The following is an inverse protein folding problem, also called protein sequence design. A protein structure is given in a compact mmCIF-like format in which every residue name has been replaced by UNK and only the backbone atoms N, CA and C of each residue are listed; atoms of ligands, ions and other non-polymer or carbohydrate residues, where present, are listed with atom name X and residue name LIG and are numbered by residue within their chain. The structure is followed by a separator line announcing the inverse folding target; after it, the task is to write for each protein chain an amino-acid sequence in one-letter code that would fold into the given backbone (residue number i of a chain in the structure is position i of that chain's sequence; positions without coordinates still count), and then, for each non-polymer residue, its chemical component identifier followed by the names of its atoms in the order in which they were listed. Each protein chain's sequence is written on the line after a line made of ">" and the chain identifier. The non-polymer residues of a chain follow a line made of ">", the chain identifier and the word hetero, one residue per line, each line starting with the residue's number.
data_IF_638596723384
#
_entry.id   IF_638596723384
#
_cell.length_a   1.000
_cell.length_b   1.000
_cell.length_c   1.000
_cell.angle_alpha   90.00
_cell.angle_beta   90.00
_cell.angle_gamma   90.00
#
_symmetry.space_group_name_H-M   'P 1'
#
loop_
_entity.id
_entity.type
_entity.pdbx_description
1 polymer ?
#
# COMPACT_ATOMS: atom_id res chain seq x y z
N UNK A 1 2.34 10.58 -17.31
CA UNK A 1 2.90 8.81 -17.95
C UNK A 1 2.50 7.62 -16.42
N UNK A 2 1.95 7.14 -16.99
CA UNK A 2 1.49 5.95 -16.05
C UNK A 2 3.23 4.95 -15.35
N UNK A 3 2.80 4.85 -14.05
CA UNK A 3 3.95 4.09 -13.16
C UNK A 3 3.56 3.14 -12.99
N UNK A 4 2.33 2.58 -12.70
CA UNK A 4 1.39 0.90 -12.87
C UNK A 4 0.74 0.88 -13.77
N UNK A 5 0.99 -0.04 -15.10
CA UNK A 5 0.51 -0.68 -16.15
C UNK A 5 -0.04 -2.09 -15.81
N UNK A 6 -1.33 -2.55 -15.77
CA UNK A 6 -1.69 -3.56 -15.67
C UNK A 6 -2.68 -3.94 -16.95
N UNK A 7 -2.68 -5.15 -17.61
CA UNK A 7 -3.16 -5.61 -19.14
C UNK A 7 -3.56 -6.82 -19.22
N UNK A 8 -5.27 -7.06 -19.52
CA UNK A 8 -5.61 -8.56 -19.20
C UNK A 8 -5.31 -9.18 -18.17
N UNK A 9 -5.21 -8.48 -16.99
CA UNK A 9 -4.79 -9.54 -16.04
C UNK A 9 -6.07 -10.29 -15.48
N UNK A 10 -5.72 -11.45 -15.21
CA UNK A 10 -6.53 -12.86 -15.33
C UNK A 10 -5.76 -13.89 -14.42
N UNK A 11 -7.06 -14.51 -12.81
CA UNK A 11 -6.46 -15.43 -12.62
C UNK A 11 -7.31 -16.12 -12.54
N UNK A 12 -7.92 -17.42 -11.67
CA UNK A 12 -8.79 -18.25 -11.51
C UNK A 12 -8.17 -19.73 -10.77
N UNK A 13 -8.79 -20.04 -9.39
CA UNK A 13 -8.62 -20.81 -8.27
C UNK A 13 -9.92 -22.10 -8.30
N UNK A 14 -9.46 -23.39 -8.75
CA UNK A 14 -10.13 -24.11 -8.85
C UNK A 14 -11.65 -23.95 -9.60
N UNK A 15 -11.49 -23.68 -10.83
CA UNK A 15 -12.57 -23.24 -11.77
C UNK A 15 -13.24 -21.74 -11.69
N UNK A 16 -12.68 -21.40 -10.12
CA UNK A 16 -13.53 -19.55 -10.15
C UNK A 16 -12.53 -18.71 -10.26
N UNK A 17 -13.04 -17.89 -11.62
CA UNK A 17 -12.07 -16.70 -11.99
C UNK A 17 -12.17 -15.41 -10.93
N UNK A 18 -11.64 -15.35 -9.98
CA UNK A 18 -11.11 -14.38 -9.53
C UNK A 18 -11.09 -12.67 -9.75
N UNK A 19 -10.41 -12.91 -10.91
CA UNK A 19 -9.76 -11.39 -11.81
C UNK A 19 -10.01 -12.34 -13.38
N UNK A 20 -10.67 -11.49 -13.61
CA UNK A 20 -10.69 -11.60 -15.58
C UNK A 20 -10.80 -10.32 -16.16
N UNK A 21 -9.27 -10.36 -17.18
CA UNK A 21 -9.52 -9.45 -17.98
C UNK A 21 -9.17 -7.84 -17.68
N UNK A 22 -8.96 -7.74 -16.18
CA UNK A 22 -8.62 -6.59 -15.70
C UNK A 22 -7.66 -5.76 -16.29
N UNK A 23 -7.52 -4.18 -16.91
CA UNK A 23 -7.07 -3.76 -17.23
C UNK A 23 -6.77 -2.29 -16.92
N UNK A 24 -6.42 -1.41 -16.41
CA UNK A 24 -6.27 0.19 -15.78
C UNK A 24 -4.58 0.45 -15.68
N UNK A 25 -4.49 2.29 -15.81
CA UNK A 25 -3.11 2.17 -15.46
C UNK A 25 -2.96 3.31 -14.27
N UNK A 26 -1.94 3.79 -13.49
CA UNK A 26 -1.74 4.72 -12.18
C UNK A 26 -0.81 5.41 -12.41
N UNK A 27 -1.15 6.25 -13.10
CA UNK A 27 -0.19 8.04 -12.99
C UNK A 27 0.59 7.99 -11.82
N UNK A 28 1.69 8.65 -12.12
CA UNK A 28 2.48 9.29 -10.65
C UNK A 28 2.11 10.02 -9.43
N UNK A 29 2.01 9.87 -8.50
CA UNK A 29 1.81 10.86 -7.62
C UNK A 29 0.85 11.10 -7.03
N UNK A 30 -0.70 9.58 -8.07
CA UNK A 30 -2.06 9.73 -7.61
C UNK A 30 -2.41 9.11 -6.38
N UNK A 31 -3.49 9.20 -5.91
CA UNK A 31 -4.19 8.59 -4.94
C UNK A 31 -4.93 7.76 -6.10
N UNK A 32 -4.97 6.42 -5.92
CA UNK A 32 -5.95 5.28 -6.65
C UNK A 32 -6.39 4.28 -6.01
N UNK A 33 -7.83 4.37 -5.79
CA UNK A 33 -8.63 3.47 -4.99
C UNK A 33 -9.23 2.36 -5.92
N UNK A 34 -8.96 1.26 -5.11
CA UNK A 34 -10.15 0.27 -5.69
C UNK A 34 -10.95 -0.18 -4.97
N UNK A 35 -12.12 -0.37 -5.36
CA UNK A 35 -13.07 -0.49 -4.26
C UNK A 35 -14.35 -1.92 -5.36
N UNK A 36 -15.39 -1.98 -4.31
CA UNK A 36 -16.09 -3.42 -4.73
C UNK A 36 -16.78 -3.58 -4.23
N UNK A 37 -17.46 -4.65 -3.94
CA UNK A 37 -18.29 -5.38 -3.28
C UNK A 37 -17.77 -6.52 -2.43
N UNK A 38 -18.09 -6.99 -1.42
CA UNK A 38 -17.39 -8.19 -0.90
C UNK A 38 -17.02 -9.84 -1.78
N UNK A 39 -15.89 -10.13 -2.14
CA UNK A 39 -15.87 -11.02 -3.34
C UNK A 39 -15.74 -10.12 -4.66
N UNK A 40 -15.38 -9.33 -5.21
CA UNK A 40 -15.48 -8.57 -6.21
C UNK A 40 -13.69 -8.87 -6.84
N UNK A 41 -12.76 -9.37 -5.69
CA UNK A 41 -11.81 -9.64 -6.40
C UNK A 41 -10.38 -8.63 -5.85
N UNK A 42 -10.56 -7.57 -5.22
CA UNK A 42 -9.87 -6.73 -4.85
C UNK A 42 -8.36 -6.85 -4.23
N UNK A 43 -8.65 -8.07 -3.32
CA UNK A 43 -7.42 -8.52 -2.75
C UNK A 43 -6.72 -9.52 -3.32
N UNK A 44 -7.48 -9.89 -4.23
CA UNK A 44 -6.72 -11.17 -5.69
C UNK A 44 -5.94 -10.38 -6.63
N UNK A 45 -6.66 -9.01 -6.90
CA UNK A 45 -5.95 -8.25 -7.69
C UNK A 45 -4.29 -7.58 -6.75
N UNK A 46 -4.90 -7.04 -5.73
CA UNK A 46 -3.27 -6.78 -4.82
C UNK A 46 -2.31 -7.53 -4.91
N UNK A 47 -2.26 -8.76 -4.53
CA UNK A 47 -1.93 -9.60 -4.73
C UNK A 47 -0.83 -10.10 -5.72
N UNK A 48 -1.99 -10.21 -7.21
CA UNK A 48 -1.40 -9.89 -8.38
C UNK A 48 -0.47 -9.54 -8.27
N UNK A 49 -0.90 -8.21 -8.43
CA UNK A 49 0.03 -6.80 -8.73
C UNK A 49 1.65 -7.03 -7.26
N UNK A 50 1.42 -7.18 -6.41
CA UNK A 50 2.13 -7.73 -5.12
C UNK A 50 3.05 -8.56 -5.44
N UNK A 51 3.18 -9.84 -6.33
CA UNK A 51 3.95 -10.59 -6.41
C UNK A 51 3.53 -12.05 -5.51
N UNK A 52 1.93 -11.90 -4.71
CA UNK A 52 2.02 -12.81 -4.11
C UNK A 52 1.05 -13.95 -4.76
N UNK A 53 0.65 -13.81 -5.61
CA UNK A 53 0.23 -14.55 -6.81
C UNK A 53 0.83 -14.62 -8.44
N UNK A 54 0.91 -15.32 -9.00
CA UNK A 54 1.25 -15.37 -10.15
C UNK A 54 -0.17 -15.35 -11.21
N UNK A 55 0.03 -14.25 -12.08
CA UNK A 55 -1.27 -14.15 -12.92
C UNK A 55 -1.01 -15.43 -13.95
N UNK A 56 -2.38 -15.82 -14.23
CA UNK A 56 -2.74 -16.92 -15.48
C UNK A 56 -2.67 -16.40 -16.84
N UNK A 57 -2.88 -15.28 -16.87
CA UNK A 57 -2.96 -14.08 -18.17
C UNK A 57 -2.73 -12.76 -17.45
N UNK A 58 -2.38 -12.03 -18.54
CA UNK A 58 -2.09 -10.74 -18.75
C UNK A 58 -0.41 -10.60 -18.19
N UNK A 59 -0.49 -8.98 -18.26
CA UNK A 59 0.61 -8.48 -18.26
C UNK A 59 0.75 -7.05 -16.80
N UNK A 60 2.10 -6.68 -16.05
CA UNK A 60 2.06 -5.87 -15.02
C UNK A 60 3.47 -4.98 -15.37
N UNK A 61 3.32 -3.63 -15.50
CA UNK A 61 4.28 -3.11 -15.80
C UNK A 61 4.56 -2.12 -14.66
N UNK A 62 5.81 -1.68 -13.92
CA UNK A 62 6.22 -0.68 -13.29
C UNK A 62 7.38 -0.05 -14.21
N UNK A 63 6.76 0.98 -14.27
CA UNK A 63 7.75 2.48 -14.91
C UNK A 63 8.14 1.40 -16.14
N UNK A 64 7.50 0.98 -17.02
CA UNK A 64 7.41 0.27 -18.29
C UNK A 64 8.33 -0.88 -18.44
N UNK A 65 8.49 -1.60 -17.39
CA UNK A 65 8.99 -2.61 -17.14
C UNK A 65 8.53 -3.90 -16.43
N UNK A 66 8.43 -5.19 -17.51
CA UNK A 66 7.30 -6.02 -16.82
C UNK A 66 7.70 -6.56 -15.40
N UNK A 67 7.25 -6.87 -14.35
CA UNK A 67 6.77 -7.50 -13.25
C UNK A 67 5.77 -8.21 -13.15
N UNK A 68 5.61 -9.34 -13.95
CA UNK A 68 4.50 -10.35 -13.77
C UNK A 68 5.42 -11.72 -13.40
N UNK A 69 5.18 -11.51 -12.38
CA UNK A 69 5.72 -13.20 -11.93
C UNK A 69 7.00 -12.91 -10.88
N UNK A 70 7.14 -11.58 -10.92
CA UNK A 70 8.00 -11.40 -9.66
C UNK A 70 7.45 -11.66 -8.25
N UNK A 71 8.83 -11.61 -7.42
CA UNK A 71 8.36 -12.32 -6.47
C UNK A 71 8.67 -11.20 -5.55
N UNK A 72 7.56 -11.16 -4.11
CA UNK A 72 7.61 -9.71 -3.80
C UNK A 72 8.97 -9.34 -2.76
N UNK A 73 9.99 -9.32 -2.38
CA UNK A 73 11.06 -8.51 -2.30
C UNK A 73 12.03 -8.48 -3.75
N UNK A 74 11.60 -9.07 -4.44
CA UNK A 74 12.23 -8.22 -6.03
C UNK A 74 11.59 -6.91 -6.34
N UNK A 75 10.30 -7.03 -5.99
CA UNK A 75 9.13 -5.55 -6.05
C UNK A 75 9.62 -4.76 -5.22
N UNK A 76 9.68 -5.37 -4.11
CA UNK A 76 10.62 -3.93 -3.00
C UNK A 76 11.79 -3.69 -3.76
N UNK A 77 12.56 -4.04 -4.19
CA UNK A 77 13.72 -3.19 -4.93
C UNK A 77 13.36 -2.63 -6.02
N UNK A 78 12.22 -2.87 -6.55
CA UNK A 78 12.00 -1.54 -7.76
C UNK A 78 10.86 -0.77 -7.27
N UNK A 79 10.91 -0.41 -5.70
CA UNK A 79 10.46 0.75 -5.31
C UNK A 79 8.89 0.29 -5.16
N UNK A 80 8.27 -0.91 -4.71
CA UNK A 80 7.12 -0.92 -4.36
C UNK A 80 6.82 -1.47 -2.95
N UNK A 81 6.38 -0.81 -2.08
CA UNK A 81 5.80 -1.24 -0.56
C UNK A 81 4.37 -1.55 -0.47
N UNK A 82 4.22 -2.16 -0.05
CA UNK A 82 2.64 -3.04 0.40
C UNK A 82 2.69 -2.66 2.07
N UNK A 83 1.66 -2.36 2.61
CA UNK A 83 0.63 -2.73 3.65
C UNK A 83 0.33 -3.76 3.78
N UNK A 84 -0.29 -4.62 4.96
CA UNK A 84 -1.02 -5.71 5.53
C UNK A 84 -2.29 -5.53 5.88
N UNK A 85 -3.21 -6.17 5.57
CA UNK A 85 -4.80 -5.95 6.51
C UNK A 85 -4.59 -6.31 8.04
N UNK A 86 -3.82 -7.18 8.03
CA UNK A 86 -3.62 -7.53 9.41
C UNK A 86 -1.77 -6.69 9.77
N UNK A 87 -1.99 -6.06 10.85
CA UNK A 87 -0.61 -4.80 11.33
C UNK A 87 0.24 -6.17 11.20
N UNK A 88 1.52 -5.59 10.91
CA UNK A 88 2.50 -6.34 10.46
C UNK A 88 3.74 -5.72 11.50
N UNK A 89 3.80 -5.15 12.60
CA UNK A 89 4.31 -4.63 13.42
C UNK A 89 5.44 -5.43 14.34
N UNK A 90 6.54 -4.91 14.44
CA UNK A 90 7.10 -6.46 15.65
C UNK A 90 7.17 -5.22 16.89
N UNK A 91 5.91 -6.32 18.01
CA UNK A 91 5.33 -5.71 18.92
C UNK A 91 6.75 -5.56 20.11
N UNK A 92 7.51 -6.51 20.00
CA UNK A 92 8.84 -6.40 21.04
C UNK A 92 9.73 -5.50 20.78
N UNK A 93 9.81 -4.88 19.83
CA UNK A 93 10.46 -3.22 19.43
C UNK A 93 10.18 -1.98 19.36
N UNK A 94 10.37 -0.87 19.96
CA UNK A 94 10.50 0.07 20.08
C UNK A 94 9.48 0.63 18.21
N UNK A 95 8.73 1.81 18.08
CA UNK A 95 8.42 2.11 17.74
C UNK A 95 9.56 2.75 16.37
N UNK A 96 10.70 3.36 17.24
CA UNK A 96 11.76 3.53 15.96
C UNK A 96 12.27 2.83 15.17
N UNK A 97 12.58 1.43 16.00
CA UNK A 97 13.42 0.67 15.55
C UNK A 97 12.50 -0.29 14.38
N UNK A 98 11.23 -0.34 14.80
CA UNK A 98 10.08 -0.64 13.87
C UNK A 98 10.51 0.28 12.04
N UNK A 99 10.43 1.58 12.40
CA UNK A 99 10.77 1.91 11.04
C UNK A 99 11.91 1.62 10.48
N UNK A 100 12.74 1.76 11.52
CA UNK A 100 14.49 1.27 11.16
C UNK A 100 14.31 0.09 10.24
N UNK A 101 13.31 -1.14 10.80
CA UNK A 101 13.76 -2.19 9.85
C UNK A 101 12.98 -2.20 8.76
N UNK A 102 12.17 -0.81 8.41
CA UNK A 102 11.72 -1.47 6.91
C UNK A 102 12.56 -0.30 6.14
N UNK A 103 13.93 -0.22 6.62
CA UNK A 103 14.85 0.48 5.66
C UNK A 103 16.04 -0.47 5.17
N UNK A 104 15.59 -1.82 5.56
CA UNK A 104 16.77 -2.72 5.72
C UNK A 104 17.19 -2.72 4.45
N UNK A 105 16.86 -1.85 3.06
CA UNK A 105 17.01 -2.52 1.76
C UNK A 105 17.93 -1.48 1.43
N UNK A 106 18.39 -0.53 2.30
CA UNK A 106 19.21 0.56 2.30
C UNK A 106 20.66 0.35 3.11
N UNK A 107 20.41 -1.29 3.66
CA UNK A 107 21.78 -1.50 4.17
C UNK A 107 22.42 -2.38 3.71
N UNK A 108 23.65 -1.93 3.82
CA UNK A 108 24.91 -2.90 3.25
C UNK A 108 24.86 -4.24 3.81
N UNK A 109 24.66 -5.52 2.90
CA UNK A 109 24.67 -6.54 3.36
C UNK A 109 25.74 -7.41 3.32
N UNK A 110 26.77 -6.76 3.08
CA UNK A 110 28.55 -7.32 3.15
C UNK A 110 28.66 -7.33 5.04
N UNK A 111 28.21 -8.69 4.81
CA UNK A 111 28.50 -9.50 6.87
C UNK A 111 29.90 -9.56 7.28
N UNK A 112 31.08 -9.19 6.24
CA UNK A 112 32.09 -9.22 6.33
C UNK A 112 32.23 -7.84 7.34
N UNK A 113 31.99 -6.84 6.24
CA UNK A 113 31.79 -5.67 7.37
C UNK A 113 30.88 -4.98 8.54
N UNK A 114 29.92 -6.11 8.76
CA UNK A 114 29.22 -5.76 9.85
C UNK A 114 29.71 -6.73 10.81
N UNK A 115 30.62 -7.81 10.68
CA UNK A 115 31.83 -8.73 11.61
C UNK A 115 33.15 -7.52 11.97
N UNK A 116 33.31 -7.51 11.29
CA UNK A 116 34.75 -5.93 11.72
C UNK A 116 34.41 -4.77 12.25
N UNK A 117 32.90 -4.26 12.61
CA UNK A 117 32.26 -2.96 12.93
C UNK A 117 33.06 -1.62 12.59
N UNK A 118 33.41 -2.01 11.24
CA UNK A 118 33.88 -0.68 10.29
C UNK A 118 33.42 0.96 10.96
N UNK A 119 34.37 1.62 11.33
CA UNK A 119 33.88 3.02 11.72
C UNK A 119 32.81 3.94 11.04
N UNK A 120 32.56 3.63 9.62
CA UNK A 120 31.70 3.98 8.58
C UNK A 120 30.01 3.26 9.44
N UNK A 121 29.96 2.42 9.48
CA UNK A 121 28.69 1.64 10.36
C UNK A 121 27.95 2.48 10.94
N UNK A 122 28.80 2.70 12.03
CA UNK A 122 27.88 3.87 13.43
C UNK A 122 27.37 4.88 12.70
N UNK A 123 28.10 5.77 11.96
CA UNK A 123 27.76 6.82 10.81
C UNK A 123 26.59 6.47 10.56
N UNK A 124 26.25 4.97 9.48
CA UNK A 124 25.18 4.86 8.95
C UNK A 124 24.05 4.61 9.62
N UNK A 125 23.89 3.68 10.96
CA UNK A 125 23.09 3.45 11.75
C UNK A 125 22.36 4.48 12.46
N UNK A 126 23.88 5.90 12.68
CA UNK A 126 23.04 7.05 12.98
C UNK A 126 22.18 7.55 12.02
N UNK A 127 22.24 7.90 11.00
CA UNK A 127 22.14 8.03 9.60
C UNK A 127 20.07 7.85 9.01
N UNK A 128 20.00 6.35 9.46
CA UNK A 128 18.80 6.00 9.54
C UNK A 128 18.18 5.95 10.56
N UNK A 129 18.83 6.08 11.74
CA UNK A 129 17.93 6.19 13.05
C UNK A 129 17.48 7.87 13.09
N UNK A 130 18.25 8.98 12.25
CA UNK A 130 17.48 10.03 11.78
C UNK A 130 16.58 10.08 10.81
N UNK A 131 16.59 9.56 9.98
CA UNK A 131 15.95 9.32 9.05
C UNK A 131 14.79 9.10 9.90
N UNK A 132 14.11 7.61 9.83
CA UNK A 132 13.46 7.08 10.55
C UNK A 132 12.82 8.28 12.00
N UNK A 133 13.48 8.68 12.31
CA UNK A 133 12.91 9.76 13.38
C UNK A 133 12.25 10.67 12.48
N UNK A 134 12.75 11.49 10.95
CA UNK A 134 11.52 12.30 10.68
C UNK A 134 10.63 11.61 9.59
N UNK A 135 10.84 10.19 9.65
CA UNK A 135 9.71 9.38 8.85
C UNK A 135 8.26 9.49 9.78
N UNK A 136 8.61 9.30 11.66
CA UNK A 136 8.01 9.40 12.28
C UNK A 136 7.14 10.51 12.79
N UNK A 137 7.55 11.56 12.58
CA UNK A 137 7.38 13.08 12.45
C UNK A 137 6.33 13.40 11.42
N UNK A 138 6.68 12.71 10.15
CA UNK A 138 6.15 12.96 9.18
C UNK A 138 4.50 12.29 9.15
N UNK A 139 4.53 11.31 9.95
CA UNK A 139 2.95 9.98 9.74
C UNK A 139 2.58 10.65 11.56
N UNK A 140 3.32 11.87 12.10
CA UNK A 140 2.68 12.09 13.36
C UNK A 140 2.75 11.24 14.66
N UNK A 141 3.92 10.47 14.65
CA UNK A 141 4.19 9.86 15.83
C UNK A 141 5.17 10.09 16.66
N UNK A 142 6.17 11.85 16.19
CA UNK A 142 7.07 11.87 17.23
C UNK A 142 7.17 11.77 18.62
N UNK A 143 5.82 11.63 19.42
CA UNK A 143 5.74 11.73 20.70
C UNK A 143 5.88 10.14 20.81
N UNK A 144 5.42 8.83 20.06
CA UNK A 144 6.18 7.38 20.31
C UNK A 144 7.46 6.88 20.18
N UNK A 145 8.72 7.83 19.42
CA UNK A 145 9.56 7.63 19.36
C UNK A 145 10.34 6.31 19.81
N UNK A 146 10.34 6.48 21.21
CA UNK A 146 10.75 5.56 22.09
C UNK A 146 9.99 4.49 22.76
N UNK A 147 8.52 4.58 22.58
CA UNK A 147 7.56 3.73 23.02
C UNK A 147 7.57 2.26 22.72
N UNK A 148 7.18 1.06 23.08
CA UNK A 148 7.06 0.05 22.26
C UNK A 148 5.82 -0.25 21.65
N UNK A 149 6.30 -0.75 21.15
CA UNK A 149 4.85 -0.83 19.69
C UNK A 149 3.57 -1.31 20.61
N UNK A 150 4.20 -2.51 21.45
CA UNK A 150 2.77 -3.35 22.50
C UNK A 150 2.08 -2.52 23.39
N UNK A 151 3.01 -0.94 23.28
CA UNK A 151 2.38 0.10 24.30
C UNK A 151 1.58 1.30 23.48
N UNK A 152 1.84 1.39 21.81
CA UNK A 152 0.54 1.93 21.38
C UNK A 152 -0.82 2.10 21.16
N UNK A 153 -1.84 3.09 20.85
CA UNK A 153 -3.25 2.35 20.77
C UNK A 153 -3.18 1.93 18.86
N UNK A 154 -4.12 1.50 18.34
CA UNK A 154 -4.31 0.90 17.23
C UNK A 154 -3.77 1.74 16.03
N UNK A 155 -4.64 2.87 16.21
CA UNK A 155 -4.59 4.36 15.51
C UNK A 155 -3.34 5.00 14.97
N UNK A 156 -2.21 4.83 16.34
CA UNK A 156 -0.95 5.11 15.89
C UNK A 156 -0.15 3.74 15.14
N UNK A 157 -0.48 2.71 15.63
CA UNK A 157 0.22 1.22 14.99
C UNK A 157 -0.43 1.43 13.08
N UNK A 158 -1.43 1.46 12.97
CA UNK A 158 -1.92 1.47 11.41
C UNK A 158 -0.60 2.92 10.76
N UNK A 159 -0.41 3.95 11.49
CA UNK A 159 0.62 5.23 10.97
C UNK A 159 1.83 4.69 11.18
N UNK A 160 2.18 3.39 11.94
CA UNK A 160 3.40 3.54 12.26
C UNK A 160 3.85 2.13 11.45
N UNK A 161 3.21 1.23 10.67
CA UNK A 161 2.87 0.87 9.69
C UNK A 161 3.44 1.55 8.43
N UNK A 162 2.81 2.15 8.25
CA UNK A 162 2.98 3.21 6.96
C UNK A 162 4.15 3.69 7.22
N UNK A 163 4.79 4.24 8.02
CA UNK A 163 6.16 4.98 8.26
C UNK A 163 7.57 4.09 8.16
N UNK A 164 6.67 2.63 8.36
CA UNK A 164 7.51 1.46 7.79
C UNK A 164 7.30 1.48 6.93
N UNK A 165 6.73 1.21 5.68
CA UNK A 165 6.97 1.42 4.47
C UNK A 165 7.01 2.47 3.97
N UNK A 166 7.19 3.69 4.30
CA UNK A 166 7.61 5.33 3.66
C UNK A 166 9.38 4.50 3.66
N UNK A 167 9.66 4.01 4.79
CA UNK A 167 11.18 4.06 5.09
C UNK A 167 11.78 3.02 4.18
N UNK A 168 11.37 2.05 3.40
CA UNK A 168 11.61 1.59 2.12
C UNK A 168 12.31 2.94 0.93
N UNK A 169 11.80 3.76 1.07
CA UNK A 169 11.74 4.74 -0.08
C UNK A 169 11.22 4.58 -1.27
N UNK A 170 9.49 3.88 -1.11
CA UNK A 170 9.08 3.64 -2.37
C UNK A 170 8.45 4.40 -3.38
N UNK A 171 8.34 4.38 -4.58
CA UNK A 171 7.86 4.64 -5.43
C UNK A 171 6.69 5.10 -5.69
N UNK A 172 5.91 3.06 -5.46
CA UNK A 172 4.68 3.35 -5.38
C UNK A 172 4.50 2.10 -3.76
N UNK A 173 3.31 3.07 -2.95
CA UNK A 173 2.93 2.11 -2.02
C UNK A 173 1.43 1.95 -1.65
N UNK A 174 1.39 0.33 -1.53
CA UNK A 174 0.14 -0.23 -1.45
C UNK A 174 -1.00 -0.72 -0.19
N UNK A 175 -1.69 0.46 -0.22
CA UNK A 175 -2.22 0.03 1.13
C UNK A 175 -3.91 -0.82 1.41
N UNK A 176 -3.60 -1.96 2.29
CA UNK A 176 -4.57 -2.59 2.10
C UNK A 176 -5.64 -2.24 3.29
N UNK A 177 -6.92 -1.94 3.39
CA UNK A 177 -7.71 -1.23 4.24
C UNK A 177 -6.97 -0.63 5.85
N UNK A 178 -6.47 0.65 5.08
CA UNK A 178 -5.50 1.35 6.14
C UNK A 178 -6.58 1.90 7.09
N UNK A 179 -7.37 2.34 6.82
CA UNK A 179 -8.94 2.36 7.91
C UNK A 179 -9.89 1.59 8.83
N UNK A 180 -9.03 0.64 8.22
CA UNK A 180 -10.22 -0.63 9.33
C UNK A 180 -9.67 -1.12 10.47
N UNK A 181 -10.66 -0.99 11.17
CA UNK A 181 -10.80 -0.50 12.57
C UNK A 181 -10.61 0.38 13.15
N UNK A 182 -10.70 1.33 12.49
CA UNK A 182 -9.99 3.20 13.04
C UNK A 182 -11.74 4.03 13.60
N UNK A 183 -11.75 4.82 14.57
CA UNK A 183 -12.76 6.00 14.47
C UNK A 183 -12.54 6.93 13.65
N UNK A 184 -13.73 8.03 13.62
CA UNK A 184 -13.61 8.42 12.44
C UNK A 184 -12.50 9.72 12.64
N UNK A 185 -12.17 9.80 13.59
CA UNK A 185 -11.06 11.20 13.91
C UNK A 185 -9.94 10.60 13.67
N UNK A 186 -9.33 9.10 13.96
CA UNK A 186 -8.25 8.21 13.36
C UNK A 186 -8.54 8.28 12.09
N UNK A 187 -9.33 8.06 11.30
CA UNK A 187 -9.77 7.81 9.72
C UNK A 187 -9.17 9.36 8.88
N UNK A 188 -9.45 10.16 9.76
CA UNK A 188 -9.09 11.22 9.29
C UNK A 188 -8.04 11.67 9.30
N UNK A 189 -7.49 11.28 10.42
CA UNK A 189 -5.57 11.14 10.38
C UNK A 189 -4.61 10.13 8.91
N UNK A 190 -5.53 8.99 8.79
CA UNK A 190 -5.37 8.35 8.04
C UNK A 190 -5.74 8.94 6.50
N UNK A 191 -6.60 9.26 6.42
CA UNK A 191 -7.14 9.87 5.06
C UNK A 191 -5.93 11.74 4.95
N UNK A 192 -5.37 12.71 5.63
CA UNK A 192 -4.48 13.41 5.54
C UNK A 192 -2.98 12.96 5.26
N UNK A 193 -2.67 11.81 5.86
CA UNK A 193 -1.57 10.99 5.81
C UNK A 193 -1.40 10.75 4.53
N UNK A 194 -1.97 10.03 4.01
CA UNK A 194 -2.15 9.13 2.57
C UNK A 194 -2.44 10.18 1.65
N UNK A 195 -3.17 11.11 1.87
CA UNK A 195 -3.09 12.49 1.02
C UNK A 195 -1.76 13.53 0.82
N UNK A 196 -1.08 13.48 1.99
CA UNK A 196 0.34 13.99 2.55
C UNK A 196 1.39 13.16 1.66
N UNK A 197 1.47 12.07 1.77
CA UNK A 197 2.10 11.00 0.78
C UNK A 197 2.66 11.45 -0.36
N UNK A 198 0.85 11.32 -1.50
CA UNK A 198 1.19 11.68 -2.34
C UNK A 198 1.40 13.06 -3.25
N UNK A 199 0.83 13.96 -2.23
CA UNK A 199 1.64 15.14 -2.58
C UNK A 199 3.38 15.33 -2.04
N UNK A 200 3.71 14.41 -1.72
CA UNK A 200 5.30 14.33 -1.57
C UNK A 200 5.64 13.23 -3.06
N UNK A 201 5.11 13.01 -3.63
CA UNK A 201 5.34 12.40 -5.59
C UNK A 201 5.11 10.59 -4.89
N UNK A 202 4.78 10.06 -4.08
CA UNK A 202 4.72 8.64 -3.67
C UNK A 202 3.14 8.60 -4.11
N UNK A 203 3.43 7.28 -5.35
CA UNK A 203 1.95 6.95 -5.78
C UNK A 203 1.19 5.81 -4.69
N UNK A 204 0.22 6.24 -4.41
CA UNK A 204 -0.66 5.63 -3.93
C UNK A 204 -1.81 4.68 -4.34
N UNK A 205 -1.98 3.38 -3.86
CA UNK A 205 -2.99 2.73 -4.90
C UNK A 205 -3.65 1.97 -3.40
N UNK A 206 -4.67 2.21 -3.02
CA UNK A 206 -5.40 1.36 -2.27
C UNK A 206 -6.27 0.58 -1.94
N UNK A 207 -6.71 -0.20 -1.29
CA UNK A 207 -8.17 -1.21 -1.37
C UNK A 207 -9.46 -0.36 -0.19
N UNK A 208 -9.93 -0.22 -0.11
CA UNK A 208 -11.31 0.16 0.81
C UNK A 208 -12.53 0.24 1.11
N UNK A 209 -13.43 0.22 1.97
CA UNK A 209 -14.22 -0.28 1.90
C UNK A 209 -15.23 0.99 2.64
N UNK A 210 -14.92 1.98 3.09
CA UNK A 210 -15.40 3.18 3.32
C UNK A 210 -15.29 4.15 2.48
N UNK A 211 -16.58 4.44 2.21
CA UNK A 211 -16.83 5.26 0.44
C UNK A 211 -16.39 6.67 1.03
N UNK A 212 -16.29 6.61 2.38
CA UNK A 212 -16.55 8.36 2.66
C UNK A 212 -14.87 8.81 2.43
N UNK A 213 -14.27 7.74 3.12
CA UNK A 213 -12.62 7.98 2.53
C UNK A 213 -12.26 7.97 0.99
N UNK A 214 -12.54 7.15 0.64
CA UNK A 214 -12.68 6.74 -1.11
C UNK A 214 -12.87 7.95 -1.87
N UNK A 215 -13.54 8.19 -1.48
CA UNK A 215 -14.70 9.58 -2.33
C UNK A 215 -13.97 11.07 -1.98
N UNK A 216 -13.48 11.24 -0.72
CA UNK A 216 -12.52 12.31 -0.38
C UNK A 216 -11.12 12.73 -0.69
N UNK A 217 -10.59 11.60 -0.92
CA UNK A 217 -8.97 11.21 -0.97
C UNK A 217 -8.79 10.81 -2.19
N UNK A 218 -9.29 10.18 -3.17
CA UNK A 218 -8.59 9.64 -4.15
C UNK A 218 -9.01 10.52 -5.76
N UNK A 219 -8.27 9.93 -6.26
CA UNK A 219 -7.48 10.99 -7.84
C UNK A 219 -8.66 10.14 -8.59
N UNK A 220 -8.46 8.96 -8.58
CA UNK A 220 -9.27 8.03 -9.75
C UNK A 220 -9.48 6.81 -8.96
N UNK A 221 -10.56 6.30 -9.17
CA UNK A 221 -11.12 5.30 -8.28
C UNK A 221 -11.35 3.83 -9.78
N UNK A 222 -10.53 2.86 -9.50
CA UNK A 222 -11.18 1.97 -9.67
C UNK A 222 -12.56 1.13 -9.40
N UNK A 223 -13.09 0.71 -9.68
CA UNK A 223 -14.85 -0.20 -9.33
C UNK A 223 -14.77 -1.59 -9.65
N UNK A 224 -14.26 -2.42 -9.09
CA UNK A 224 -14.63 -4.21 -10.14
C UNK A 224 -15.82 -4.46 -9.05
N UNK A 225 -16.27 -5.71 -9.85
CA UNK A 225 -17.26 -6.35 -9.54
C UNK A 225 -16.79 -7.89 -10.02
N UNK A 226 -17.34 -8.93 -9.44
CA UNK A 226 -17.40 -10.45 -9.83
C UNK A 226 -15.70 -10.11 -10.59
N UNK A 227 -14.90 -9.80 -10.05
CA UNK A 227 -13.79 -10.52 -10.57
C UNK A 227 -13.37 -9.29 -12.10
N UNK A 228 -14.41 -8.46 -12.39
CA UNK A 228 -14.20 -7.81 -13.36
C UNK A 228 -14.18 -5.96 -13.39
N UNK A 229 -13.41 -5.47 -13.99
CA UNK A 229 -14.06 -3.96 -14.00
C UNK A 229 -15.07 -3.39 -14.68
N UNK A 230 -15.73 -2.95 -13.56
CA UNK A 230 -16.99 -2.14 -14.13
C UNK A 230 -17.05 -1.02 -14.36
N UNK A 231 -16.12 -0.09 -13.74
CA UNK A 231 -16.02 1.37 -14.04
C UNK A 231 -14.62 1.70 -13.43
N UNK A 232 -13.95 2.81 -14.13
CA UNK A 232 -13.00 3.81 -13.31
C UNK A 232 -13.40 5.15 -13.93
N UNK A 233 -12.90 6.20 -12.81
CA UNK A 233 -12.92 7.45 -13.29
C UNK A 233 -12.79 7.81 -11.63
N UNK A 234 -13.13 9.54 -11.86
CA UNK A 234 -13.24 10.52 -11.06
C UNK A 234 -14.13 10.06 -9.79
N UNK A 235 -14.11 10.39 -8.68
CA UNK A 235 -15.07 10.14 -7.26
C UNK A 235 -16.49 10.80 -7.64
N UNK A 236 -16.58 11.59 -8.65
CA UNK A 236 -18.18 12.16 -9.08
C UNK A 236 -18.60 11.11 -10.23
N UNK A 237 -17.70 10.95 -10.75
CA UNK A 237 -17.78 9.74 -12.39
C UNK A 237 -18.44 8.44 -11.70
N UNK A 238 -18.04 8.29 -10.41
CA UNK A 238 -18.16 6.65 -9.88
C UNK A 238 -19.17 6.92 -8.99
N UNK A 239 -19.25 8.09 -8.43
CA UNK A 239 -20.99 8.01 -7.96
C UNK A 239 -21.98 8.55 -8.24
N UNK A 240 -22.03 8.82 -9.33
CA UNK A 240 -22.53 8.79 -10.08
C UNK A 240 -23.42 7.86 -11.21
N UNK A 241 -22.40 6.62 -11.43
CA UNK A 241 -22.68 5.58 -12.18
C UNK A 241 -23.68 4.49 -11.59
N UNK A 242 -24.78 4.03 -12.23
CA UNK A 242 -25.99 3.49 -12.18
C UNK A 242 -25.71 2.22 -12.07
N UNK A 243 -24.66 1.47 -12.69
CA UNK A 243 -24.50 0.03 -12.51
C UNK A 243 -23.25 -0.21 -10.88
N UNK A 244 -22.61 0.99 -10.25
CA UNK A 244 -22.13 1.12 -9.10
C UNK A 244 -23.10 1.29 -8.18
N UNK A 245 -23.81 1.88 -8.31
CA UNK A 245 -25.14 1.93 -7.04
C UNK A 245 -25.74 0.67 -6.92
N UNK A 246 -25.76 -0.44 -8.28
CA UNK A 246 -26.94 -1.16 -8.04
C UNK A 246 -25.60 -2.41 -7.62
N UNK A 247 -24.21 -2.62 -8.28
CA UNK A 247 -23.50 -3.64 -7.39
C UNK A 247 -23.37 -3.19 -5.95
N UNK A 248 -23.86 -2.24 -5.59
CA UNK A 248 -23.74 -2.15 -4.39
C UNK A 248 -25.06 -2.14 -3.12
N UNK A 249 -25.80 -1.59 -4.12
CA UNK A 249 -27.77 -2.30 -3.50
C UNK A 249 -27.83 -3.16 -4.03
N UNK A 250 -27.43 -3.92 -4.95
CA UNK A 250 -28.00 -5.48 -4.83
C UNK A 250 -27.23 -6.38 -4.35
N UNK A 251 -26.18 -6.41 -3.26
CA UNK A 251 -25.31 -6.92 -2.64
C UNK A 251 -26.01 -7.36 -1.27
N UNK A 252 -26.90 -6.23 -0.65
CA UNK A 252 -27.83 -6.64 0.14
C UNK A 252 -29.06 -6.93 0.28
N UNK A 253 -30.03 -8.25 -0.59
CA UNK A 253 -30.84 -8.49 -0.62
C UNK A 253 -30.44 -10.07 -0.52
#
# INVERSE_FOLDING_TARGET
>A
MALLEVDNLSIAFGGVKAVQNVSFAVDRGLVYSVIGPNGAGKTTLFNLITGVYTPSEGEIRLDGHSIAGAAPHELALKGMARTFQNLQICMNMSALENVMVGAHLQLDRNLVKAMLRFPGMARRDRELRDQARELMRFVGLDAYWKLGASSMPYGALKRLEIARALAAKPQILFLDEPAAGLNSKETAEIDELVRKVADNGITVVLVEHDMKMVMNISDRILVLDYGKKLTEGTAQEVRENPDVIAAYLGSNV
#
